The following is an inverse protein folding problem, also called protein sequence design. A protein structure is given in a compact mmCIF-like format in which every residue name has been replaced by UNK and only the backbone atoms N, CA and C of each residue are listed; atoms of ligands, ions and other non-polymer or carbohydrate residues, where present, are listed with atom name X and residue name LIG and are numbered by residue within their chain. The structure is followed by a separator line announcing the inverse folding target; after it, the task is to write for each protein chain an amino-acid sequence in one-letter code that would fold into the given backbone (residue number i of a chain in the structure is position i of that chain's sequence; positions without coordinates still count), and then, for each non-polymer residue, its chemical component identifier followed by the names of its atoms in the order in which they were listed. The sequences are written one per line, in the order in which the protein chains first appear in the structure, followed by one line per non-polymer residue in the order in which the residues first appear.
data_IF_448372677171
#
_entry.id   IF_448372677171
#
_cell.length_a   1.000
_cell.length_b   1.000
_cell.length_c   1.000
_cell.angle_alpha   90.00
_cell.angle_beta   90.00
_cell.angle_gamma   90.00
#
_symmetry.space_group_name_H-M   'P 1'
#
loop_
_entity.id
_entity.type
_entity.pdbx_description
1 polymer ?
#
# COMPACT_ATOMS: atom_id res chain seq x y z
N UNK A 1 19.70 -0.94 19.39
CA UNK A 1 19.92 -1.74 17.85
C UNK A 1 18.51 -1.65 17.10
N UNK A 2 18.08 -0.66 16.61
CA UNK A 2 16.53 -0.94 16.54
C UNK A 2 16.23 -1.75 14.85
N UNK A 3 15.93 -2.35 14.93
CA UNK A 3 15.18 -3.66 13.77
C UNK A 3 14.45 -2.55 12.77
N UNK A 4 15.15 -1.92 12.08
CA UNK A 4 14.21 -0.67 10.75
C UNK A 4 13.18 -1.43 10.09
N UNK A 5 12.08 -2.29 10.90
CA UNK A 5 11.41 -3.02 10.15
C UNK A 5 10.23 -1.78 10.60
N UNK A 6 9.07 -1.73 9.22
CA UNK A 6 8.12 -0.96 9.19
C UNK A 6 7.10 -1.46 10.03
N UNK A 7 6.63 -0.34 11.11
CA UNK A 7 5.79 -0.66 12.24
C UNK A 7 5.02 0.13 11.64
N UNK A 8 3.06 -0.33 11.67
CA UNK A 8 2.15 0.64 11.30
C UNK A 8 1.90 1.52 12.27
N UNK A 9 1.94 2.74 12.55
CA UNK A 9 1.60 3.62 13.18
C UNK A 9 -0.07 4.07 13.87
N UNK A 10 -0.86 3.47 12.50
CA UNK A 10 -2.17 4.83 13.01
C UNK A 10 -2.97 2.75 12.63
N UNK A 11 -2.89 2.16 13.08
CA UNK A 11 -3.96 1.00 12.74
C UNK A 11 -5.60 1.70 13.42
N UNK A 12 -6.70 1.61 12.41
CA UNK A 12 -8.59 2.20 12.49
C UNK A 12 -8.70 1.07 13.51
N UNK A 13 -9.39 0.81 14.64
CA UNK A 13 -10.23 0.48 14.95
C UNK A 13 -11.15 -0.30 13.93
N UNK A 14 -11.45 -1.40 13.75
CA UNK A 14 -12.38 -2.23 13.52
C UNK A 14 -13.88 -1.75 13.68
N UNK A 15 -14.58 -1.11 13.20
CA UNK A 15 -15.63 -0.65 13.36
C UNK A 15 -16.61 -1.90 12.62
N UNK A 16 -17.25 -2.87 13.06
CA UNK A 16 -18.13 -3.58 12.47
C UNK A 16 -19.48 -2.91 12.90
N UNK A 17 -20.22 -2.30 12.04
CA UNK A 17 -21.49 -1.38 11.70
C UNK A 17 -21.60 -0.54 10.60
N UNK A 18 -22.34 -0.67 9.74
CA UNK A 18 -23.26 0.08 9.00
C UNK A 18 -23.92 1.44 9.90
N UNK A 19 -23.43 2.62 9.63
CA UNK A 19 -24.36 3.63 9.61
C UNK A 19 -24.00 4.62 8.64
N UNK A 20 -25.29 5.20 8.14
CA UNK A 20 -25.59 5.85 7.45
C UNK A 20 -24.87 7.23 7.58
N UNK A 21 -23.67 7.79 7.50
CA UNK A 21 -23.18 9.39 7.35
C UNK A 21 -21.75 9.20 8.01
N UNK A 22 -21.28 8.05 8.04
CA UNK A 22 -19.25 7.81 8.20
C UNK A 22 -18.65 8.92 7.02
N UNK A 23 -18.03 9.91 7.58
CA UNK A 23 -17.14 10.75 6.41
C UNK A 23 -16.02 9.33 6.14
N UNK A 24 -15.53 8.99 5.36
CA UNK A 24 -14.38 8.38 5.05
C UNK A 24 -13.75 9.24 5.59
N UNK A 25 -12.50 8.08 6.52
CA UNK A 25 -11.50 8.57 7.27
C UNK A 25 -10.57 7.63 6.26
N UNK A 26 -9.12 8.47 5.68
CA UNK A 26 -8.23 8.26 4.92
C UNK A 26 -7.66 9.37 3.90
N UNK A 27 -6.26 8.69 4.08
CA UNK A 27 -5.91 10.05 2.79
C UNK A 27 -6.67 9.94 1.50
N UNK A 28 -7.66 10.38 0.65
CA UNK A 28 -8.33 10.18 -0.54
C UNK A 28 -7.65 9.43 -1.53
N UNK A 29 -6.37 9.43 -1.84
CA UNK A 29 -5.51 8.83 -2.81
C UNK A 29 -4.95 7.24 -2.74
N UNK A 30 -5.24 6.73 -1.56
CA UNK A 30 -5.13 5.28 -1.18
C UNK A 30 -6.19 4.92 -1.19
N UNK A 31 -7.55 5.47 -1.30
CA UNK A 31 -8.65 5.22 -1.06
C UNK A 31 -9.36 3.60 -1.98
N UNK A 32 -10.06 2.55 -1.97
CA UNK A 32 -10.25 1.33 -3.12
C UNK A 32 -11.94 2.53 -3.92
N UNK A 33 -12.07 2.62 -5.27
CA UNK A 33 -12.78 2.89 -6.22
C UNK A 33 -14.44 2.47 -5.16
N UNK A 34 -14.84 1.68 -4.57
CA UNK A 34 -15.44 0.76 -4.14
C UNK A 34 -16.07 1.31 -2.28
N UNK A 35 -14.81 2.25 -2.12
CA UNK A 35 -14.84 2.91 -0.72
C UNK A 35 -15.38 3.82 -0.86
N UNK A 36 -15.28 4.36 -1.56
CA UNK A 36 -15.51 6.17 -2.05
C UNK A 36 -16.60 6.41 -2.60
N UNK A 37 -17.38 5.14 -3.99
CA UNK A 37 -18.42 5.06 -3.69
C UNK A 37 -19.79 4.64 -2.34
N UNK A 38 -19.09 4.27 -1.50
CA UNK A 38 -20.11 3.91 -0.23
C UNK A 38 -20.64 2.44 -0.50
N UNK A 39 -20.57 1.81 -1.76
CA UNK A 39 -20.92 0.50 -1.57
C UNK A 39 -20.12 -0.36 -0.62
N UNK A 40 -20.71 -1.56 -0.70
CA UNK A 40 -20.19 -3.01 0.16
C UNK A 40 -18.66 -3.44 -0.17
N UNK A 41 -18.24 -3.34 0.50
CA UNK A 41 -16.49 -3.50 0.48
C UNK A 41 -16.19 -4.80 1.40
N UNK A 42 -14.86 -5.67 1.10
CA UNK A 42 -14.27 -6.71 1.75
C UNK A 42 -12.85 -6.10 1.80
N UNK A 43 -12.48 -7.19 2.47
CA UNK A 43 -10.67 -7.35 2.67
C UNK A 43 -10.35 -6.81 1.07
N UNK A 44 -10.63 -6.52 0.62
CA UNK A 44 -9.70 -6.11 -1.55
C UNK A 44 -9.66 -5.12 -1.20
N UNK A 45 -9.77 -4.15 -0.84
CA UNK A 45 -9.75 -2.71 -0.63
C UNK A 45 -8.05 -2.69 0.05
N UNK A 46 -7.44 -3.31 0.79
CA UNK A 46 -6.85 -3.27 1.31
C UNK A 46 -5.32 -3.59 0.48
N UNK A 47 -5.98 -4.69 -0.73
CA UNK A 47 -4.73 -4.65 -2.08
C UNK A 47 -4.80 -3.95 -3.00
N UNK A 48 -5.75 -2.58 -3.01
CA UNK A 48 -5.64 -2.05 -3.51
C UNK A 48 -4.82 -0.87 -2.80
N UNK A 49 -5.35 -0.52 -1.47
CA UNK A 49 -4.24 0.23 -1.11
C UNK A 49 -2.62 0.24 -1.07
N UNK A 50 -2.16 -1.38 -0.86
CA UNK A 50 -1.37 -1.76 -1.13
C UNK A 50 -0.48 -1.55 -2.68
N UNK A 51 -1.46 -1.84 -3.76
CA UNK A 51 -0.99 -0.93 -5.05
C UNK A 51 -0.69 0.59 -5.27
N UNK A 52 -1.11 1.31 -4.69
CA UNK A 52 -1.05 2.35 -4.61
C UNK A 52 0.62 2.83 -4.11
N UNK A 53 0.66 2.05 -2.56
CA UNK A 53 1.77 2.45 -2.05
C UNK A 53 2.55 1.87 -2.69
N UNK A 54 2.68 0.66 -3.38
CA UNK A 54 4.25 0.25 -4.51
C UNK A 54 3.88 1.34 -5.21
N UNK A 55 2.70 1.73 -6.33
CA UNK A 55 3.38 2.52 -7.29
C UNK A 55 4.19 3.78 -6.68
N UNK A 56 3.75 4.11 -5.90
CA UNK A 56 4.66 5.16 -5.23
C UNK A 56 5.88 5.06 -4.40
N UNK A 57 6.27 4.14 -4.21
CA UNK A 57 7.42 3.71 -3.76
C UNK A 57 8.38 3.39 -4.88
N UNK A 58 7.58 2.86 -6.17
CA UNK A 58 8.49 3.27 -7.58
C UNK A 58 8.76 4.19 -8.24
N UNK A 59 7.80 4.82 -8.17
CA UNK A 59 7.15 6.04 -8.70
C UNK A 59 8.00 7.42 -8.69
N UNK A 60 7.21 7.99 -6.95
CA UNK A 60 7.45 9.15 -6.00
C UNK A 60 6.39 9.26 -5.77
N UNK A 61 5.34 9.25 -6.62
CA UNK A 61 4.40 9.98 -6.29
C UNK A 61 3.00 9.08 -6.43
N UNK A 62 2.04 9.50 -5.55
CA UNK A 62 1.02 8.33 -5.92
C UNK A 62 0.41 8.75 -7.56
N UNK A 63 -0.39 7.49 -7.59
CA UNK A 63 -1.01 7.12 -8.81
C UNK A 63 -1.98 7.80 -9.14
N UNK A 64 -2.84 8.22 -8.54
CA UNK A 64 -4.41 9.27 -8.39
C UNK A 64 -3.95 10.42 -8.84
N UNK A 65 -2.92 10.95 -8.43
CA UNK A 65 -2.16 12.34 -8.35
C UNK A 65 -2.06 12.96 -10.16
N UNK A 66 -2.55 11.65 -11.10
CA UNK A 66 -2.47 11.66 -12.40
C UNK A 66 -3.99 12.31 -12.90
N UNK A 67 -3.99 12.62 -14.19
CA UNK A 67 -5.54 12.97 -14.64
C UNK A 67 -6.41 12.30 -14.81
N UNK A 68 -5.36 10.80 -15.20
CA UNK A 68 -6.45 9.53 -16.04
C UNK A 68 -5.64 8.25 -15.41
N UNK A 69 -6.27 7.07 -15.57
CA UNK A 69 -5.81 6.10 -14.91
C UNK A 69 -5.14 5.19 -16.09
N UNK A 70 -4.80 5.67 -17.44
CA UNK A 70 -4.44 5.30 -18.70
C UNK A 70 -2.95 6.13 -18.47
N UNK A 71 -2.97 7.44 -18.06
CA UNK A 71 -1.74 8.28 -17.87
C UNK A 71 -0.65 7.17 -16.88
N UNK A 72 -1.68 6.46 -15.38
CA UNK A 72 -0.71 6.14 -14.25
C UNK A 72 -0.64 4.61 -14.99
N UNK A 73 -1.18 4.17 -16.06
CA UNK A 73 -0.76 2.62 -16.54
C UNK A 73 0.67 3.78 -17.22
N UNK A 74 0.39 4.27 -18.23
CA UNK A 74 1.78 4.81 -18.58
C UNK A 74 3.47 5.09 -18.26
N UNK A 75 3.20 5.75 -16.56
CA UNK A 75 3.76 6.13 -16.45
C UNK A 75 4.57 4.57 -15.62
N UNK A 76 3.84 3.83 -15.40
CA UNK A 76 4.60 1.83 -15.14
C UNK A 76 4.83 1.48 -16.49
N UNK A 77 4.71 1.66 -17.38
CA UNK A 77 4.88 0.87 -18.57
C UNK A 77 5.96 0.71 -19.34
N UNK A 78 7.06 1.87 -18.95
CA UNK A 78 8.46 1.66 -19.51
C UNK A 78 9.19 1.10 -18.43
N UNK A 79 9.43 -0.31 -18.80
CA UNK A 79 10.57 -1.17 -17.78
C UNK A 79 10.61 -1.20 -16.32
N UNK A 80 9.22 -1.06 -15.86
CA UNK A 80 9.50 -1.67 -14.28
C UNK A 80 8.76 -3.04 -14.31
N UNK A 81 9.97 -3.65 -13.83
CA UNK A 81 9.41 -5.09 -13.34
C UNK A 81 8.68 -5.57 -12.59
N UNK A 82 8.07 -4.62 -11.80
CA UNK A 82 6.60 -4.89 -11.03
C UNK A 82 5.00 -4.20 -11.04
N UNK A 83 5.62 -4.15 -12.80
CA UNK A 83 3.91 -3.69 -13.60
C UNK A 83 3.25 -4.63 -13.55
N UNK A 84 3.62 -5.73 -13.98
CA UNK A 84 2.29 -6.64 -13.67
C UNK A 84 1.37 -6.61 -11.85
N UNK A 85 2.09 -6.60 -11.55
CA UNK A 85 1.75 -6.82 -10.13
C UNK A 85 0.73 -5.40 -9.85
N UNK A 86 1.69 -4.11 -10.24
CA UNK A 86 0.49 -3.00 -9.82
C UNK A 86 -0.68 -3.15 -10.45
N UNK A 87 -0.70 -3.65 -11.58
CA UNK A 87 -1.97 -3.68 -12.50
C UNK A 87 -3.38 -4.81 -12.07
N UNK A 88 -2.71 -6.00 -11.40
CA UNK A 88 -3.13 -7.28 -10.74
C UNK A 88 -3.97 -5.94 -9.31
N UNK A 89 -2.67 -5.65 -8.54
CA UNK A 89 -3.73 -4.84 -7.32
C UNK A 89 -4.87 -3.78 -7.48
N UNK A 90 -4.30 -2.54 -8.53
CA UNK A 90 -5.14 -1.76 -9.09
C UNK A 90 -6.15 -1.84 -10.52
N UNK A 91 -6.52 -2.91 -10.10
CA UNK A 91 -8.42 -3.77 -10.69
C UNK A 91 -9.30 -3.47 -9.61
N UNK A 92 -10.28 -2.25 -10.69
CA UNK A 92 -11.36 -1.65 -10.27
C UNK A 92 -11.86 -2.69 -9.81
N UNK A 93 -12.55 -4.02 -10.42
CA UNK A 93 -13.45 -4.90 -9.96
C UNK A 93 -12.73 -5.48 -9.33
N UNK A 94 -12.89 -5.72 -7.72
CA UNK A 94 -13.04 -5.75 -6.71
C UNK A 94 -12.70 -7.89 -6.64
N UNK A 95 -13.72 -8.13 -7.80
CA UNK A 95 -13.71 -9.76 -8.15
C UNK A 95 -12.28 -9.87 -8.66
N UNK A 96 -12.14 -9.60 -9.53
CA UNK A 96 -10.54 -9.94 -10.22
C UNK A 96 -9.60 -9.44 -9.71
N UNK A 97 -9.54 -8.44 -8.89
CA UNK A 97 -8.27 -8.13 -8.13
C UNK A 97 -7.48 -9.52 -7.50
N UNK A 98 -6.12 -9.13 -7.73
CA UNK A 98 -5.01 -9.63 -7.19
C UNK A 98 -4.87 -9.63 -5.69
N UNK A 99 -5.02 -10.95 -4.99
CA UNK A 99 -5.12 -10.95 -3.75
C UNK A 99 -6.86 -11.33 -2.86
N UNK A 100 -7.62 -10.82 -3.65
CA UNK A 100 -8.76 -11.46 -3.90
C UNK A 100 -9.05 -13.04 -2.46
N UNK A 101 -8.11 -13.81 -3.45
CA UNK A 101 -8.45 -15.30 -2.46
C UNK A 101 -7.28 -15.22 -1.32
N UNK A 102 -6.44 -14.47 -0.67
CA UNK A 102 -5.82 -13.74 0.02
C UNK A 102 -4.16 -13.58 -0.10
N UNK A 103 -3.87 -13.24 0.74
CA UNK A 103 -2.26 -13.23 0.44
C UNK A 103 -1.59 -14.00 -0.43
N UNK A 104 -1.81 -15.23 -0.44
CA UNK A 104 -1.09 -16.25 -1.37
C UNK A 104 -0.71 -16.10 -2.52
N UNK A 105 -1.73 -15.72 -3.11
CA UNK A 105 -1.73 -15.08 -4.65
C UNK A 105 -0.67 -13.74 -4.66
N UNK A 106 -0.99 -13.01 -3.94
CA UNK A 106 0.09 -11.55 -4.23
C UNK A 106 1.49 -12.41 -3.77
N UNK A 107 1.95 -13.15 -2.59
CA UNK A 107 3.11 -13.54 -2.52
C UNK A 107 4.00 -14.63 -3.60
N UNK A 108 3.00 -15.04 -4.11
CA UNK A 108 3.44 -16.21 -5.55
C UNK A 108 3.75 -15.30 -6.89
N UNK A 109 3.34 -13.80 -6.85
CA UNK A 109 3.83 -13.01 -8.59
C UNK A 109 5.43 -13.15 -8.64
N UNK A 110 5.95 -13.58 -9.96
CA UNK A 110 7.28 -13.12 -10.07
C UNK A 110 7.70 -12.25 -10.22
N UNK A 111 7.09 -11.08 -9.23
CA UNK A 111 8.26 -9.91 -8.94
C UNK A 111 8.66 -10.25 -7.18
N UNK A 112 7.68 -11.26 -6.42
CA UNK A 112 8.50 -11.77 -5.29
C UNK A 112 9.11 -12.96 -5.17
N UNK A 113 9.61 -13.48 -6.68
CA UNK A 113 10.36 -14.66 -6.49
C UNK A 113 11.81 -14.47 -5.89
N UNK A 114 12.27 -15.52 -4.94
CA UNK A 114 13.09 -15.70 -4.24
C UNK A 114 13.07 -14.72 -3.19
N UNK A 115 11.76 -14.97 -2.34
CA UNK A 115 11.23 -13.93 -1.40
C UNK A 115 10.87 -15.04 -0.55
N UNK A 116 11.85 -15.21 0.50
CA UNK A 116 11.99 -16.19 1.80
C UNK A 116 10.74 -15.52 2.99
N UNK A 117 9.70 -15.56 2.53
CA UNK A 117 8.77 -15.31 3.69
C UNK A 117 8.95 -15.17 4.80
N UNK A 118 9.08 -16.59 5.64
CA UNK A 118 9.20 -17.23 6.69
C UNK A 118 10.29 -16.15 7.49
N UNK A 119 11.49 -15.63 7.07
CA UNK A 119 12.83 -14.91 7.70
C UNK A 119 12.95 -14.18 7.23
N UNK A 120 11.87 -13.03 6.37
CA UNK A 120 11.46 -11.94 5.49
C UNK A 120 11.63 -11.02 7.00
N UNK A 121 10.48 -11.00 8.44
CA UNK A 121 10.62 -10.38 9.71
C UNK A 121 12.10 -10.71 10.18
N UNK A 122 13.20 -11.32 9.97
CA UNK A 122 14.31 -11.61 10.69
C UNK A 122 15.33 -10.63 9.87
N UNK A 123 15.02 -10.58 8.60
CA UNK A 123 16.37 -10.06 8.11
C UNK A 123 16.47 -8.44 8.18
N UNK A 124 17.76 -7.96 8.28
CA UNK A 124 18.38 -6.55 8.67
C UNK A 124 17.68 -5.73 7.38
N UNK A 125 17.17 -4.36 8.25
CA UNK A 125 16.14 -3.45 7.29
C UNK A 125 17.48 -2.84 6.53
N UNK A 126 16.83 -2.69 5.12
CA UNK A 126 17.77 -1.65 4.33
C UNK A 126 18.23 -0.47 4.79
N UNK A 127 17.34 -0.06 5.41
CA UNK A 127 17.66 1.35 5.99
C UNK A 127 17.38 0.94 7.79
N UNK A 128 18.21 1.68 8.48
CA UNK A 128 17.93 1.74 9.98
C UNK A 128 18.08 3.27 10.58
N UNK A 129 17.26 4.01 10.57
CA UNK A 129 17.33 5.56 10.88
C UNK A 129 19.16 5.77 11.95
N UNK A 130 19.66 6.49 12.08
CA UNK A 130 20.96 6.90 12.31
C UNK A 130 20.28 7.69 13.67
N UNK A 131 20.08 7.50 14.59
CA UNK A 131 19.39 8.04 15.68
C UNK A 131 20.57 8.47 17.04
N UNK A 132 20.75 9.76 17.61
CA UNK A 132 21.37 9.99 18.40
C UNK A 132 21.28 9.45 19.73
N UNK A 133 20.46 9.03 20.09
CA UNK A 133 19.00 9.30 21.59
C UNK A 133 18.25 8.74 21.65
N UNK A 134 17.56 8.02 22.55
CA UNK A 134 15.74 7.57 22.48
C UNK A 134 15.13 8.82 22.53
N UNK A 135 15.38 9.89 22.22
CA UNK A 135 14.50 11.42 22.59
C UNK A 135 14.88 12.06 20.51
N UNK A 136 15.88 11.25 20.23
CA UNK A 136 16.17 12.07 18.78
C UNK A 136 15.16 12.27 17.87
N UNK A 137 14.76 14.01 17.39
CA UNK A 137 14.12 13.69 16.73
C UNK A 137 13.99 14.14 15.36
N UNK A 138 15.63 14.49 14.74
CA UNK A 138 15.75 14.35 13.44
C UNK A 138 15.27 14.01 11.93
N UNK A 139 14.99 12.96 12.38
CA UNK A 139 13.83 12.12 11.58
C UNK A 139 12.21 13.21 11.17
N UNK A 140 12.11 14.21 12.04
CA UNK A 140 10.93 14.44 12.64
C UNK A 140 10.57 16.11 12.14
N UNK A 141 9.61 16.49 11.55
CA UNK A 141 9.43 17.61 10.82
C UNK A 141 9.19 18.59 12.49
N UNK A 142 9.66 19.51 12.93
CA UNK A 142 9.00 20.56 13.61
C UNK A 142 8.01 20.84 12.90
N UNK A 143 6.37 21.07 14.38
CA UNK A 143 5.33 21.50 13.55
C UNK A 143 5.12 23.33 13.95
N UNK A 144 4.86 23.77 12.44
CA UNK A 144 4.63 25.67 12.49
C UNK A 144 3.49 25.88 14.06
#
# INVERSE_FOLDING_TARGET
MGSGAWRVQDAPHVVAGAEEGGRAVGTPDYLAPELLLGTGHGAEVDWWSLGVILYEMVVGRPPFAANTPEAIFQNVLDGAACRDLILGLLTLDPRRRLGRRGAGEVKLHPWFAGVDWPSLARRKAAFVPATDCDTDTSYFSSRP
#
